data_IF_192156917469
#
_entry.id   IF_192156917469
#
_cell.length_a   1.000
_cell.length_b   1.000
_cell.length_c   1.000
_cell.angle_alpha   90.00
_cell.angle_beta   90.00
_cell.angle_gamma   90.00
#
_symmetry.space_group_name_H-M   'P 1'
#
loop_
_entity.id
_entity.type
_entity.pdbx_description
1 polymer ?
#
# COMPACT_ATOMS: atom_id res chain seq x y z
N UNK A 1 27.55 -17.40 2.34
CA UNK A 1 26.76 -16.94 0.80
C UNK A 1 26.41 -15.88 1.45
N UNK A 2 26.28 -14.52 0.43
CA UNK A 2 26.55 -13.42 0.24
C UNK A 2 25.38 -13.04 -0.57
N UNK A 3 24.09 -12.97 -0.06
CA UNK A 3 22.72 -12.56 -1.17
C UNK A 3 22.38 -11.00 -0.84
N UNK A 4 23.40 -10.16 -0.67
CA UNK A 4 22.45 -8.83 -0.76
C UNK A 4 24.05 -7.82 -0.93
N UNK A 5 24.27 -7.20 -2.11
CA UNK A 5 25.27 -6.45 -2.89
C UNK A 5 24.71 -5.73 -2.10
N UNK A 6 25.31 -4.42 -1.44
CA UNK A 6 24.87 -3.11 -1.39
C UNK A 6 25.96 -2.41 -2.53
N UNK A 7 25.51 -1.57 -3.37
CA UNK A 7 26.21 -0.72 -4.24
C UNK A 7 26.95 0.33 -4.10
N UNK A 8 26.43 1.26 -2.49
CA UNK A 8 26.66 2.29 -1.54
C UNK A 8 28.63 1.84 -2.14
N UNK A 9 28.98 1.00 -2.04
CA UNK A 9 30.62 0.90 -2.00
C UNK A 9 30.97 0.03 -3.07
N UNK A 10 31.40 0.89 -4.48
CA UNK A 10 31.90 -0.09 -5.18
C UNK A 10 32.41 -1.01 -4.98
N UNK A 11 33.64 -0.49 -4.59
CA UNK A 11 35.16 -1.56 -5.02
C UNK A 11 34.19 -3.04 -3.58
N UNK A 12 33.65 -2.43 -2.82
CA UNK A 12 32.86 -4.37 -2.30
C UNK A 12 31.86 -4.85 -3.14
N UNK A 13 31.24 -3.97 -4.03
CA UNK A 13 30.27 -4.43 -4.81
C UNK A 13 30.92 -5.46 -5.91
N UNK A 14 31.22 -5.07 -6.15
CA UNK A 14 32.71 -5.52 -7.63
C UNK A 14 33.04 -6.83 -6.72
N UNK A 15 34.01 -7.13 -5.64
CA UNK A 15 34.10 -8.44 -4.82
C UNK A 15 33.70 -9.16 -4.83
N UNK A 16 31.81 -8.67 -4.43
CA UNK A 16 31.17 -9.61 -4.40
C UNK A 16 30.62 -9.91 -5.39
N UNK A 17 30.36 -8.97 -6.41
CA UNK A 17 29.48 -9.64 -7.97
C UNK A 17 30.50 -10.78 -8.40
N UNK A 18 32.26 -10.51 -8.29
CA UNK A 18 32.92 -11.23 -8.63
C UNK A 18 33.06 -12.83 -8.04
N UNK A 19 32.81 -12.84 -7.07
CA UNK A 19 32.84 -13.93 -5.87
C UNK A 19 31.34 -14.39 -6.12
N UNK A 20 30.38 -14.13 -6.31
CA UNK A 20 28.87 -14.25 -6.59
C UNK A 20 28.59 -15.00 -8.47
N UNK A 21 29.92 -14.95 -8.98
CA UNK A 21 29.43 -15.22 -10.54
C UNK A 21 28.73 -16.98 -10.76
N UNK A 22 29.04 -17.63 -10.02
CA UNK A 22 28.64 -19.48 -10.35
C UNK A 22 27.00 -18.92 -9.81
N UNK A 23 26.61 -18.08 -9.05
CA UNK A 23 25.50 -18.06 -8.20
C UNK A 23 24.24 -17.19 -8.81
N UNK A 24 22.70 -17.25 -8.56
CA UNK A 24 21.92 -16.56 -9.13
C UNK A 24 21.91 -15.49 -7.87
N UNK A 25 21.87 -14.09 -8.32
CA UNK A 25 22.29 -12.98 -7.21
C UNK A 25 20.63 -12.43 -6.98
N UNK A 26 21.13 -12.07 -5.59
CA UNK A 26 20.09 -10.86 -5.21
C UNK A 26 20.32 -9.87 -5.17
N UNK A 27 20.20 -8.53 -5.97
CA UNK A 27 20.80 -7.31 -6.12
C UNK A 27 20.47 -6.24 -5.31
N UNK A 28 20.97 -5.73 -4.07
CA UNK A 28 20.45 -4.66 -3.23
C UNK A 28 21.12 -3.19 -3.75
N UNK A 29 20.52 -2.32 -4.15
CA UNK A 29 20.77 -1.23 -4.54
C UNK A 29 20.14 -0.22 -3.34
N UNK A 30 21.30 0.30 -3.25
CA UNK A 30 21.15 1.20 -1.79
C UNK A 30 21.57 2.88 -1.95
N UNK A 31 20.71 3.79 -2.29
CA UNK A 31 21.07 5.98 -2.22
C UNK A 31 21.15 5.67 -0.83
N UNK A 32 22.11 5.61 -0.39
CA UNK A 32 22.16 5.72 1.34
C UNK A 32 22.87 7.41 1.02
N UNK A 33 22.16 8.21 2.17
CA UNK A 33 21.76 10.25 2.35
C UNK A 33 22.92 10.60 2.95
N UNK A 34 23.53 10.21 3.53
CA UNK A 34 24.60 10.91 4.59
C UNK A 34 25.74 11.07 3.13
N UNK A 35 25.73 10.50 2.19
CA UNK A 35 27.04 10.84 1.60
C UNK A 35 27.05 12.13 0.27
N UNK A 36 27.75 12.81 0.37
CA UNK A 36 27.96 14.32 -0.54
C UNK A 36 27.85 14.13 -1.86
N UNK A 37 28.20 12.88 -2.79
CA UNK A 37 28.05 12.33 -3.75
C UNK A 37 27.30 10.95 -4.20
N UNK A 38 26.60 10.69 -4.61
CA UNK A 38 25.49 9.17 -4.60
C UNK A 38 26.67 8.42 -5.21
N UNK A 39 27.07 7.32 -4.46
CA UNK A 39 28.06 6.31 -4.90
C UNK A 39 27.96 6.24 -6.44
N UNK A 40 26.19 5.91 -7.05
CA UNK A 40 26.13 5.79 -8.36
C UNK A 40 26.70 6.29 -9.37
N UNK A 41 27.64 7.99 -9.52
CA UNK A 41 28.10 8.26 -10.20
C UNK A 41 29.16 7.86 -10.35
N UNK A 42 29.84 6.91 -9.58
CA UNK A 42 30.74 6.46 -10.02
C UNK A 42 30.57 4.83 -11.07
N UNK A 43 29.57 4.48 -10.93
CA UNK A 43 29.25 3.51 -11.86
C UNK A 43 28.60 3.99 -13.29
N UNK A 44 29.93 3.67 -14.35
CA UNK A 44 29.85 4.23 -15.69
C UNK A 44 28.54 3.21 -15.95
N UNK A 45 27.32 3.79 -17.63
CA UNK A 45 26.13 2.53 -18.38
C UNK A 45 27.72 2.08 -18.92
N UNK A 46 28.73 1.69 -19.07
CA UNK A 46 29.82 1.23 -19.36
C UNK A 46 30.22 -0.28 -18.38
N UNK A 47 29.70 -0.54 -16.96
CA UNK A 47 30.31 -1.05 -15.99
C UNK A 47 29.72 -2.93 -16.19
N UNK A 48 30.88 -3.60 -16.41
CA UNK A 48 30.20 -5.16 -17.28
C UNK A 48 29.95 -5.43 -16.01
N UNK A 49 30.57 -5.49 -14.96
CA UNK A 49 30.32 -6.47 -13.36
C UNK A 49 28.90 -6.03 -13.08
N UNK A 50 28.14 -4.79 -13.49
CA UNK A 50 26.84 -4.60 -13.08
C UNK A 50 25.64 -4.93 -14.04
N UNK A 51 26.29 -4.75 -15.68
CA UNK A 51 25.59 -5.59 -16.07
C UNK A 51 25.35 -7.00 -16.28
N UNK A 52 26.92 -7.55 -15.89
CA UNK A 52 26.87 -9.39 -15.67
C UNK A 52 26.00 -9.59 -14.46
N UNK A 53 26.04 -9.13 -13.49
CA UNK A 53 25.28 -8.85 -12.11
C UNK A 53 23.61 -8.78 -12.48
N UNK A 54 22.99 -7.73 -13.13
CA UNK A 54 21.12 -7.38 -13.19
C UNK A 54 20.90 -8.69 -14.71
N UNK A 55 21.95 -8.98 -15.36
CA UNK A 55 21.48 -10.01 -16.17
C UNK A 55 21.08 -11.89 -15.59
N UNK A 56 21.80 -11.86 -14.56
CA UNK A 56 21.77 -13.18 -13.75
C UNK A 56 21.06 -12.66 -12.23
N UNK A 57 20.16 -11.18 -12.16
CA UNK A 57 19.96 -11.42 -11.02
C UNK A 57 18.11 -11.55 -10.88
N UNK A 58 17.80 -12.42 -9.92
CA UNK A 58 16.59 -12.52 -10.42
C UNK A 58 15.23 -11.64 -8.98
N UNK A 59 16.55 -10.93 -8.53
CA UNK A 59 15.68 -10.61 -7.24
C UNK A 59 16.33 -8.86 -7.34
N UNK A 60 15.76 -7.75 -7.66
CA UNK A 60 16.49 -6.65 -7.34
C UNK A 60 15.70 -5.48 -6.62
N UNK A 61 16.36 -4.89 -5.43
CA UNK A 61 15.71 -4.04 -4.33
C UNK A 61 16.34 -2.57 -4.71
N UNK A 62 15.98 -1.39 -4.72
CA UNK A 62 16.05 0.08 -5.54
C UNK A 62 15.75 0.43 -4.23
N UNK A 63 16.88 1.42 -3.35
CA UNK A 63 16.29 1.99 -2.72
C UNK A 63 17.06 3.72 -2.57
N UNK A 64 15.60 4.35 -3.28
CA UNK A 64 15.94 5.60 -3.72
C UNK A 64 15.95 7.19 -2.47
N UNK A 65 16.71 7.74 -2.82
CA UNK A 65 16.57 9.25 -1.97
C UNK A 65 15.20 10.04 -3.02
N UNK A 66 14.87 10.71 -2.33
CA UNK A 66 13.93 12.37 -2.63
C UNK A 66 14.77 12.71 -3.15
N UNK A 67 14.12 13.07 -4.61
CA UNK A 67 15.36 13.98 -5.91
C UNK A 67 15.67 13.48 -6.45
N UNK A 68 16.17 12.51 -6.07
CA UNK A 68 17.37 10.84 -6.68
C UNK A 68 16.05 10.72 -8.21
N UNK A 69 16.77 10.63 -9.59
CA UNK A 69 16.78 9.46 -10.73
C UNK A 69 17.25 8.31 -10.31
N UNK A 70 16.81 6.97 -10.96
CA UNK A 70 17.05 6.05 -10.74
C UNK A 70 18.88 6.07 -11.67
N UNK A 71 19.68 5.58 -11.74
CA UNK A 71 20.71 5.87 -12.12
C UNK A 71 21.21 5.39 -13.82
N UNK A 72 21.13 6.23 -14.34
CA UNK A 72 21.38 5.69 -15.71
C UNK A 72 21.66 4.51 -16.50
N UNK A 73 22.89 4.05 -15.35
CA UNK A 73 23.69 2.82 -15.51
C UNK A 73 22.69 1.78 -15.21
N UNK A 74 21.88 1.70 -14.70
CA UNK A 74 20.97 0.93 -14.07
C UNK A 74 19.62 0.94 -15.26
N UNK A 75 19.54 1.75 -15.16
CA UNK A 75 18.01 2.28 -16.20
C UNK A 75 18.53 1.05 -17.53
N UNK A 76 19.42 1.43 -18.47
CA UNK A 76 20.13 1.27 -19.57
C UNK A 76 20.21 -0.13 -19.35
N UNK A 77 20.63 -1.11 -18.39
CA UNK A 77 21.04 -2.81 -18.42
C UNK A 77 19.76 -3.40 -18.83
N UNK A 78 19.99 -4.71 -19.39
CA UNK A 78 18.68 -5.57 -19.29
C UNK A 78 18.50 -6.64 -18.21
N UNK A 79 17.75 -6.84 -17.50
CA UNK A 79 17.51 -7.57 -16.70
C UNK A 79 16.38 -8.88 -17.08
N UNK A 80 17.14 -9.76 -18.10
CA UNK A 80 16.33 -10.55 -18.23
C UNK A 80 15.22 -11.85 -17.54
N UNK A 81 16.50 -12.23 -16.50
CA UNK A 81 15.73 -13.59 -15.35
C UNK A 81 14.95 -12.59 -13.96
N UNK A 82 14.70 -11.28 -14.13
CA UNK A 82 14.60 -10.79 -13.25
C UNK A 82 12.95 -11.04 -12.64
N UNK A 83 12.69 -11.20 -11.37
CA UNK A 83 11.29 -12.01 -10.86
C UNK A 83 10.97 -11.31 -9.85
N UNK A 84 11.46 -10.32 -9.19
CA UNK A 84 11.19 -9.99 -8.38
C UNK A 84 11.97 -8.09 -8.35
N UNK A 85 10.91 -7.11 -8.03
CA UNK A 85 11.49 -5.61 -8.11
C UNK A 85 10.81 -4.98 -7.13
N UNK A 86 11.52 -4.61 -6.47
CA UNK A 86 11.45 -3.80 -5.05
C UNK A 86 11.95 -2.32 -5.12
N UNK A 87 11.39 -1.11 -5.02
CA UNK A 87 11.73 0.61 -5.42
C UNK A 87 10.89 1.01 -4.17
N UNK A 88 11.95 1.54 -3.16
CA UNK A 88 11.70 2.19 -2.13
C UNK A 88 12.01 3.57 -1.92
N UNK A 89 11.09 4.69 -1.93
CA UNK A 89 11.66 6.07 -1.91
C UNK A 89 11.81 6.79 -0.31
N UNK A 90 12.79 7.33 0.20
CA UNK A 90 12.58 7.50 1.39
C UNK A 90 12.11 8.31 2.18
N UNK A 91 11.25 9.46 1.34
CA UNK A 91 10.11 10.27 2.15
C UNK A 91 8.74 10.39 1.58
N UNK A 92 8.34 10.30 2.65
CA UNK A 92 6.20 10.17 2.40
C UNK A 92 5.58 12.14 1.89
N UNK A 93 6.91 12.64 1.94
CA UNK A 93 6.32 14.38 2.31
C UNK A 93 7.03 15.05 0.49
N UNK A 94 7.82 14.46 -0.15
CA UNK A 94 8.25 14.74 -0.93
C UNK A 94 7.89 15.05 -2.13
N UNK A 95 8.18 16.05 -3.34
CA UNK A 95 7.31 15.52 -4.88
C UNK A 95 8.25 14.47 -5.35
N UNK A 96 7.12 13.78 -5.96
CA UNK A 96 6.99 12.08 -5.90
C UNK A 96 8.03 11.92 -7.31
N UNK A 97 8.99 10.92 -7.47
CA UNK A 97 9.66 10.14 -8.37
C UNK A 97 8.25 9.87 -9.63
N UNK A 98 8.53 10.76 -11.04
CA UNK A 98 8.26 10.38 -11.92
C UNK A 98 9.01 8.87 -12.83
N UNK A 99 8.84 7.80 -12.09
CA UNK A 99 9.49 6.78 -12.37
C UNK A 99 9.30 6.08 -13.78
N UNK A 100 9.82 6.71 -14.82
CA UNK A 100 9.31 5.83 -16.70
C UNK A 100 10.66 4.29 -16.29
N UNK A 101 9.40 3.60 -15.88
CA UNK A 101 9.59 2.42 -15.31
C UNK A 101 9.56 1.27 -17.20
N UNK A 102 8.94 2.54 -18.02
CA UNK A 102 9.13 2.13 -19.78
C UNK A 102 10.24 2.13 -20.09
N UNK A 103 11.64 2.82 -19.10
CA UNK A 103 12.41 3.32 -19.87
C UNK A 103 13.33 2.11 -18.97
N UNK A 104 13.21 1.41 -17.44
CA UNK A 104 13.39 0.46 -16.74
C UNK A 104 14.27 -0.76 -17.80
N UNK A 105 15.46 -1.17 -17.43
CA UNK A 105 15.66 -3.11 -18.14
C UNK A 105 16.21 -2.59 -19.55
N UNK A 106 16.20 -1.40 -20.08
CA UNK A 106 16.66 -0.84 -21.94
C UNK A 106 15.50 -1.30 -22.60
N UNK A 107 14.61 -0.86 -22.14
CA UNK A 107 13.01 -1.35 -22.37
C UNK A 107 12.88 -2.64 -23.08
N UNK A 108 13.60 -3.89 -21.91
CA UNK A 108 13.81 -5.38 -22.57
C UNK A 108 12.71 -5.54 -21.26
N UNK A 109 11.66 -6.18 -21.59
CA UNK A 109 10.56 -6.99 -20.72
C UNK A 109 11.18 -7.63 -19.60
N UNK A 110 11.07 -7.45 -18.43
CA UNK A 110 11.88 -8.38 -17.14
C UNK A 110 10.39 -9.58 -16.86
N UNK A 111 11.01 -10.63 -16.52
CA UNK A 111 10.06 -11.73 -16.06
C UNK A 111 9.26 -11.52 -15.03
N UNK A 112 8.88 -10.23 -14.70
CA UNK A 112 8.45 -9.97 -13.16
C UNK A 112 7.34 -10.77 -12.77
N UNK A 113 7.57 -11.16 -11.68
CA UNK A 113 6.37 -11.90 -10.70
C UNK A 113 5.85 -11.05 -9.48
N UNK A 114 6.69 -10.40 -8.84
CA UNK A 114 6.84 -9.71 -7.30
C UNK A 114 7.17 -8.24 -8.02
N UNK A 115 6.20 -7.33 -7.99
CA UNK A 115 6.44 -6.10 -7.75
C UNK A 115 5.99 -5.29 -6.17
N UNK A 116 6.94 -4.89 -5.60
CA UNK A 116 6.90 -4.02 -4.54
C UNK A 116 7.38 -2.66 -4.51
N UNK A 117 6.68 -1.50 -4.72
CA UNK A 117 6.50 -0.01 -5.08
C UNK A 117 6.15 0.85 -3.77
N UNK A 118 7.19 1.58 -3.44
CA UNK A 118 7.01 2.61 -2.31
C UNK A 118 7.60 3.84 -2.50
N UNK A 119 6.58 4.78 -2.54
CA UNK A 119 7.14 6.03 -2.98
C UNK A 119 7.48 6.51 -4.54
N UNK A 120 6.66 5.77 -5.01
CA UNK A 120 7.13 6.19 -6.55
C UNK A 120 5.81 5.71 -7.52
N UNK A 121 5.86 6.47 -8.58
CA UNK A 121 4.77 6.85 -9.75
C UNK A 121 4.81 5.57 -10.37
N UNK A 122 3.97 4.48 -10.75
CA UNK A 122 3.99 3.84 -12.12
C UNK A 122 2.79 4.14 -13.37
N UNK A 123 3.87 4.25 -14.53
CA UNK A 123 3.43 4.13 -15.94
C UNK A 123 2.29 2.63 -15.81
N UNK A 124 1.18 3.50 -15.97
CA UNK A 124 -0.05 2.12 -15.79
C UNK A 124 -0.02 2.00 -17.14
N UNK A 125 0.81 1.51 -17.97
CA UNK A 125 0.56 0.91 -19.81
C UNK A 125 0.94 -0.39 -19.79
N UNK A 126 -0.04 -0.79 -20.52
CA UNK A 126 -0.58 -2.32 -20.50
C UNK A 126 0.19 -2.93 -21.41
N UNK A 127 0.23 -4.30 -21.08
CA UNK A 127 1.62 -5.84 -20.95
C UNK A 127 3.01 -5.51 -20.31
N UNK A 128 3.28 -4.01 -19.28
CA UNK A 128 4.22 -4.16 -18.30
C UNK A 128 3.82 -5.21 -17.60
N UNK A 129 2.72 -5.36 -16.90
CA UNK A 129 2.60 -6.11 -15.54
C UNK A 129 2.18 -6.89 -15.98
N UNK A 130 2.30 -7.78 -17.24
CA UNK A 130 1.74 -9.64 -17.31
C UNK A 130 2.57 -10.62 -16.91
N UNK A 131 2.09 -11.76 -16.08
CA UNK A 131 2.54 -12.42 -15.18
C UNK A 131 2.93 -12.04 -13.95
N UNK A 132 2.56 -11.10 -13.33
CA UNK A 132 2.62 -10.52 -12.20
C UNK A 132 1.61 -12.18 -11.35
N UNK A 133 1.94 -11.84 -10.15
CA UNK A 133 1.45 -12.76 -9.08
C UNK A 133 1.72 -12.10 -7.72
N UNK A 134 2.26 -11.39 -7.47
CA UNK A 134 2.26 -10.01 -6.77
C UNK A 134 2.17 -8.88 -6.62
N UNK A 135 1.82 -7.81 -6.52
CA UNK A 135 1.69 -6.28 -6.93
C UNK A 135 1.44 -5.29 -4.98
N UNK A 136 2.07 -4.83 -5.10
CA UNK A 136 2.28 -3.90 -3.58
C UNK A 136 2.87 -2.65 -4.12
N UNK A 137 1.56 -1.35 -3.66
CA UNK A 137 2.00 -0.55 -3.93
C UNK A 137 1.60 0.31 -2.66
N UNK A 138 2.49 1.39 -1.92
CA UNK A 138 2.51 1.91 -1.35
C UNK A 138 2.57 3.80 -1.36
N UNK A 139 2.27 4.44 -1.18
CA UNK A 139 2.98 5.96 -0.59
C UNK A 139 3.24 6.37 -1.85
N UNK A 140 1.90 5.95 -3.29
CA UNK A 140 2.40 5.97 -4.18
C UNK A 140 1.58 7.75 -4.30
N UNK A 141 1.32 8.90 -4.75
CA UNK A 141 0.58 10.04 -4.79
C UNK A 141 -0.17 8.95 -6.14
N UNK A 142 -1.21 8.39 -6.84
CA UNK A 142 -2.21 8.56 -7.68
C UNK A 142 -2.36 9.65 -8.41
N UNK A 143 -1.12 10.63 -8.84
CA UNK A 143 -1.54 11.99 -9.74
C UNK A 143 -2.55 11.35 -10.61
N UNK A 144 -3.01 10.10 -11.50
CA UNK A 144 -4.10 10.24 -11.98
C UNK A 144 -4.72 9.10 -11.16
N UNK A 145 -5.96 8.99 -11.83
CA UNK A 145 -7.22 8.34 -10.83
C UNK A 145 -7.48 6.68 -10.88
N UNK A 146 -6.60 6.22 -9.62
CA UNK A 146 -7.00 5.52 -8.59
C UNK A 146 -7.16 4.09 -9.28
N UNK A 147 -8.30 4.40 -9.53
CA UNK A 147 -9.07 3.48 -9.86
C UNK A 147 -9.32 2.75 -11.73
N UNK A 148 -8.85 3.47 -12.54
CA UNK A 148 -9.23 3.37 -13.84
C UNK A 148 -7.15 2.47 -14.50
N UNK A 149 -6.49 2.99 -13.70
CA UNK A 149 -4.88 2.86 -14.16
C UNK A 149 -4.47 2.14 -12.90
N UNK A 150 -4.80 1.55 -11.98
CA UNK A 150 -4.92 0.35 -11.13
C UNK A 150 -5.30 -0.89 -12.03
N UNK A 151 -6.54 -0.99 -12.04
CA UNK A 151 -7.64 -1.84 -12.99
C UNK A 151 -6.63 -2.20 -14.57
N UNK A 152 -6.07 -1.07 -15.54
CA UNK A 152 -5.43 -1.67 -16.30
C UNK A 152 -4.79 -2.21 -16.20
N UNK A 153 -3.37 -1.80 -15.16
CA UNK A 153 -2.41 -3.49 -14.67
C UNK A 153 -2.67 -4.58 -14.06
N UNK A 154 -4.25 -4.36 -13.56
CA UNK A 154 -4.42 -6.19 -12.87
C UNK A 154 -5.19 -6.76 -14.00
N UNK A 155 -5.40 -5.80 -14.84
CA UNK A 155 -6.25 -6.61 -16.26
C UNK A 155 -5.07 -7.49 -17.43
N UNK A 156 -3.72 -6.72 -17.26
CA UNK A 156 -2.76 -7.48 -17.52
C UNK A 156 -2.13 -8.54 -17.19
N UNK A 157 -2.88 -8.76 -15.82
CA UNK A 157 -2.53 -9.62 -14.59
C UNK A 157 -3.39 -11.37 -14.12
N UNK A 158 -3.90 -11.92 -14.60
CA UNK A 158 -4.63 -12.71 -14.50
C UNK A 158 -4.72 -13.56 -13.61
N UNK A 159 -3.15 -13.85 -13.63
CA UNK A 159 -2.27 -14.78 -12.38
C UNK A 159 -2.32 -14.11 -11.13
N UNK A 160 -2.53 -12.99 -11.00
CA UNK A 160 -2.52 -12.12 -9.67
C UNK A 160 -2.92 -12.93 -8.81
N UNK A 161 -1.61 -13.42 -7.06
CA UNK A 161 -2.27 -13.87 -6.08
C UNK A 161 -2.46 -13.19 -5.03
N UNK A 162 -1.76 -12.31 -4.93
CA UNK A 162 -1.65 -10.93 -4.12
C UNK A 162 -1.86 -9.54 -4.39
N UNK A 163 -2.57 -9.09 -3.90
CA UNK A 163 -2.54 -7.58 -4.31
C UNK A 163 -2.71 -6.74 -3.22
N UNK A 164 -1.41 -6.11 -2.61
CA UNK A 164 -1.72 -4.95 -1.69
C UNK A 164 -1.60 -3.11 -2.31
N UNK A 165 -2.33 -2.28 -1.36
CA UNK A 165 -2.47 -1.26 -1.83
C UNK A 165 -3.03 -0.15 -0.84
N UNK A 166 -1.49 0.54 -0.51
CA UNK A 166 -1.13 1.17 0.86
C UNK A 166 -1.39 2.65 0.77
N UNK A 167 -2.08 3.35 0.95
CA UNK A 167 -2.05 4.90 0.24
C UNK A 167 -2.34 5.70 1.51
N UNK A 168 -1.79 6.31 1.87
CA UNK A 168 -1.38 7.40 2.74
C UNK A 168 -2.41 8.73 2.48
N UNK A 169 -3.86 8.82 2.38
CA UNK A 169 -4.22 10.11 2.25
C UNK A 169 -3.81 11.06 2.80
N UNK A 170 -2.59 12.11 2.78
CA UNK A 170 -2.18 13.02 2.81
C UNK A 170 -2.96 14.34 3.24
N UNK A 171 -3.56 14.41 4.19
CA UNK A 171 -4.80 15.71 4.28
C UNK A 171 -4.48 16.80 3.61
N UNK A 172 -4.97 17.17 2.31
CA UNK A 172 -4.66 19.27 1.87
C UNK A 172 -3.72 18.75 0.64
N UNK A 173 -2.79 17.68 0.41
CA UNK A 173 -2.05 17.82 -0.37
C UNK A 173 -2.61 17.93 -1.96
N UNK A 174 -3.51 16.56 -1.94
CA UNK A 174 -4.71 16.19 -3.16
C UNK A 174 -5.56 17.56 -3.31
N UNK A 175 -5.34 18.15 -4.19
CA UNK A 175 -7.09 18.63 -4.50
C UNK A 175 -8.06 18.16 -5.25
N UNK A 176 -8.70 17.16 -3.96
CA UNK A 176 -9.25 16.09 -4.14
C UNK A 176 -10.50 16.26 -5.49
N UNK A 177 -9.67 15.51 -6.24
CA UNK A 177 -10.75 15.04 -7.48
C UNK A 177 -11.07 13.90 -7.20
N UNK A 178 -12.34 14.17 -5.77
CA UNK A 178 -12.96 13.44 -5.76
C UNK A 178 -13.90 12.52 -7.08
N UNK A 179 -13.79 11.43 -6.98
CA UNK A 179 -14.24 10.32 -7.87
C UNK A 179 -16.27 11.17 -8.15
N UNK A 180 -16.16 12.12 -8.61
CA UNK A 180 -17.68 12.47 -8.84
C UNK A 180 -17.90 11.60 -10.04
N UNK A 181 -16.99 11.30 -11.46
CA UNK A 181 -17.65 10.76 -12.15
C UNK A 181 -18.32 9.18 -11.51
N UNK A 182 -19.96 9.49 -12.47
CA UNK A 182 -20.83 8.66 -12.15
C UNK A 182 -20.81 7.27 -13.64
N UNK A 183 -18.78 7.69 -13.79
CA UNK A 183 -18.31 6.37 -14.56
C UNK A 183 -19.10 5.02 -14.71
N UNK A 184 -19.50 4.32 -16.09
CA UNK A 184 -20.56 3.22 -15.27
C UNK A 184 -19.19 2.37 -15.39
N UNK A 185 -19.71 1.12 -14.26
CA UNK A 185 -19.06 0.48 -13.80
C UNK A 185 -18.23 -0.75 -15.06
N UNK A 186 -16.95 -0.47 -15.10
CA UNK A 186 -16.20 -1.25 -16.27
C UNK A 186 -16.97 -2.78 -16.22
N UNK A 187 -17.18 -3.79 -16.79
CA UNK A 187 -16.95 -5.13 -16.56
C UNK A 187 -16.07 -5.94 -15.58
N UNK A 188 -16.47 -6.34 -14.82
CA UNK A 188 -15.73 -7.10 -13.47
C UNK A 188 -14.61 -8.01 -13.72
N UNK A 189 -13.50 -7.34 -13.32
CA UNK A 189 -12.09 -7.39 -13.06
C UNK A 189 -11.66 -8.92 -12.92
N UNK A 190 -11.58 -10.02 -13.76
CA UNK A 190 -11.80 -11.78 -13.08
C UNK A 190 -10.57 -11.54 -12.62
N UNK A 191 -10.12 -12.04 -11.05
CA UNK A 191 -8.71 -12.47 -10.66
C UNK A 191 -9.07 -13.72 -10.15
N UNK A 192 -9.26 -14.57 -10.93
CA UNK A 192 -9.13 -16.20 -10.14
C UNK A 192 -8.07 -17.02 -9.38
N UNK A 193 -7.10 -15.76 -9.36
CA UNK A 193 -5.78 -16.62 -8.46
C UNK A 193 -5.71 -15.54 -7.37
N UNK A 194 -6.85 -14.90 -7.01
CA UNK A 194 -6.56 -13.82 -6.21
C UNK A 194 -6.54 -14.23 -5.03
N UNK A 195 -5.87 -14.57 -3.49
CA UNK A 195 -5.89 -15.21 -2.08
C UNK A 195 -5.60 -13.97 -1.39
N UNK A 196 -4.76 -12.88 -1.47
CA UNK A 196 -5.06 -12.09 -0.58
C UNK A 196 -5.12 -11.00 -1.06
N UNK A 197 -6.00 -9.76 -0.40
CA UNK A 197 -6.15 -8.54 -0.81
C UNK A 197 -6.40 -7.58 0.24
N UNK A 198 -4.97 -6.52 0.44
CA UNK A 198 -4.95 -5.99 1.51
C UNK A 198 -5.03 -4.15 0.94
N UNK A 199 -6.30 -3.64 1.31
CA UNK A 199 -6.43 -1.98 0.79
C UNK A 199 -5.97 -1.27 1.76
N UNK A 200 -5.64 -0.04 2.23
CA UNK A 200 -5.78 1.03 2.99
C UNK A 200 -5.77 2.09 1.83
N UNK A 201 -6.96 2.04 1.49
CA UNK A 201 -7.42 3.74 0.49
C UNK A 201 -8.44 4.54 1.09
N UNK A 202 -8.53 5.61 0.39
CA UNK A 202 -9.58 6.46 0.64
C UNK A 202 -10.98 5.47 0.45
N UNK A 203 -12.18 6.01 1.30
CA UNK A 203 -13.35 5.79 1.20
C UNK A 203 -13.54 4.97 -0.21
N UNK A 204 -13.72 6.35 -1.47
CA UNK A 204 -14.09 6.18 -2.90
C UNK A 204 -12.93 5.13 -3.54
N UNK A 205 -12.37 5.23 -3.33
CA UNK A 205 -11.23 4.34 -4.43
C UNK A 205 -11.34 2.59 -3.89
N UNK A 206 -11.71 2.82 -2.55
CA UNK A 206 -11.70 0.83 -2.13
C UNK A 206 -12.95 1.22 -2.83
N UNK A 207 -14.28 2.04 -2.53
CA UNK A 207 -15.05 1.36 -3.00
C UNK A 207 -15.29 1.05 -4.45
N UNK A 208 -14.48 1.67 -5.52
CA UNK A 208 -14.80 1.79 -6.63
C UNK A 208 -13.83 0.18 -7.28
N UNK A 209 -12.52 0.16 -6.49
CA UNK A 209 -11.55 -1.02 -6.79
C UNK A 209 -12.73 -2.07 -6.45
N UNK A 210 -12.89 -2.43 -5.23
CA UNK A 210 -13.97 -3.67 -4.90
C UNK A 210 -14.98 -4.04 -6.01
N UNK A 211 -15.54 -2.84 -6.18
CA UNK A 211 -16.80 -2.75 -6.90
C UNK A 211 -16.28 -3.53 -8.70
N UNK A 212 -15.10 -3.09 -8.81
CA UNK A 212 -14.36 -3.31 -10.37
C UNK A 212 -13.34 -4.72 -10.06
N UNK A 213 -13.72 -5.38 -8.83
CA UNK A 213 -12.88 -6.84 -8.52
C UNK A 213 -14.05 -7.70 -8.37
N UNK A 214 -13.55 -8.85 -9.21
CA UNK A 214 -14.32 -10.07 -9.18
C UNK A 214 -13.10 -10.89 -9.07
N UNK A 215 -12.82 -11.30 -7.26
CA UNK A 215 -11.79 -11.90 -7.15
C UNK A 215 -12.10 -13.87 -7.22
N UNK A 216 -11.11 -14.85 -6.77
CA UNK A 216 -11.82 -15.93 -6.24
C UNK A 216 -12.75 -15.87 -4.87
N UNK A 217 -12.99 -17.13 -4.95
CA UNK A 217 -13.73 -17.40 -3.79
C UNK A 217 -13.47 -17.23 -2.30
N UNK A 218 -11.84 -18.04 -2.57
CA UNK A 218 -11.35 -18.28 -1.04
C UNK A 218 -9.68 -17.14 -0.76
N UNK A 219 -10.90 -15.56 -1.81
CA UNK A 219 -9.67 -14.49 -0.45
C UNK A 219 -9.93 -14.18 0.76
N UNK A 220 -8.72 -13.86 0.69
CA UNK A 220 -8.65 -13.08 2.55
C UNK A 220 -8.19 -11.97 2.09
N UNK A 221 -8.74 -11.07 2.59
CA UNK A 221 -9.41 -9.51 2.46
C UNK A 221 -8.93 -9.04 3.69
N UNK A 222 -8.07 -8.13 4.07
CA UNK A 222 -7.40 -7.39 4.91
C UNK A 222 -7.98 -5.73 4.42
N UNK A 223 -9.09 -5.07 4.97
CA UNK A 223 -9.65 -3.68 4.56
C UNK A 223 -9.07 -2.52 5.23
N UNK A 224 -8.92 -1.86 5.35
CA UNK A 224 -8.46 -0.70 5.76
C UNK A 224 -8.84 0.54 5.12
N UNK A 225 -9.89 1.30 6.02
CA UNK A 225 -10.60 2.10 4.75
C UNK A 225 -10.24 3.81 5.98
N UNK A 226 -10.01 4.60 4.61
CA UNK A 226 -9.34 5.99 5.29
C UNK A 226 -10.59 6.81 5.05
N UNK A 227 -11.52 7.58 5.88
CA UNK A 227 -12.44 8.73 5.55
C UNK A 227 -12.09 9.88 5.69
N UNK A 228 -12.03 10.79 5.31
CA UNK A 228 -11.81 11.97 5.18
C UNK A 228 -12.81 13.13 6.37
N UNK A 229 -13.45 12.40 7.37
CA UNK A 229 -14.67 12.60 8.49
C UNK A 229 -16.12 12.75 8.00
N UNK A 230 -17.04 13.00 9.31
CA UNK A 230 -18.17 13.36 9.55
C UNK A 230 -19.23 12.26 9.77
N UNK A 231 -19.48 11.43 8.54
CA UNK A 231 -20.12 10.32 8.30
C UNK A 231 -19.81 8.98 8.45
N UNK A 232 -19.48 8.27 9.37
CA UNK A 232 -18.86 6.76 9.56
C UNK A 232 -19.83 5.96 9.31
N UNK A 233 -21.00 6.23 9.46
CA UNK A 233 -22.69 5.79 9.38
C UNK A 233 -22.49 5.35 7.47
N UNK A 234 -22.83 6.57 7.22
CA UNK A 234 -22.76 6.78 5.48
C UNK A 234 -22.00 5.75 5.24
N UNK A 235 -20.51 5.78 5.31
CA UNK A 235 -19.12 4.93 5.07
C UNK A 235 -19.24 3.52 4.99
N UNK A 236 -19.97 3.43 5.88
CA UNK A 236 -20.43 1.51 6.05
C UNK A 236 -21.01 1.14 5.33
N UNK A 237 -22.72 1.90 5.26
CA UNK A 237 -23.46 1.62 4.88
C UNK A 237 -23.41 1.77 3.06
N UNK A 238 -22.19 2.35 2.59
CA UNK A 238 -21.94 2.38 1.24
C UNK A 238 -21.20 1.00 1.22
N UNK A 239 -20.22 1.06 1.95
CA UNK A 239 -19.37 -0.67 2.03
C UNK A 239 -20.35 -1.47 1.86
N UNK A 240 -21.14 -1.62 2.76
CA UNK A 240 -22.35 -2.80 2.29
C UNK A 240 -23.03 -2.71 1.12
N UNK A 241 -23.04 -1.76 0.24
CA UNK A 241 -23.66 -1.48 -1.27
C UNK A 241 -21.98 -1.92 -2.33
N UNK A 242 -21.08 -1.80 -1.84
CA UNK A 242 -19.88 -1.66 -2.55
C UNK A 242 -19.56 -3.13 -2.73
N UNK A 243 -18.89 -3.74 -1.59
CA UNK A 243 -18.62 -5.09 -1.40
C UNK A 243 -19.73 -6.12 -2.44
N UNK A 244 -19.34 -6.75 -3.66
CA UNK A 244 -19.96 -8.01 -3.40
C UNK A 244 -19.96 -8.59 -2.43
N UNK A 245 -21.23 -9.54 -2.46
CA UNK A 245 -21.79 -10.18 -1.57
C UNK A 245 -20.29 -11.58 -1.24
N UNK A 246 -19.73 -12.37 -2.34
CA UNK A 246 -19.03 -13.20 -1.86
C UNK A 246 -17.36 -12.72 -0.86
N UNK A 247 -17.10 -11.68 -1.77
CA UNK A 247 -16.11 -10.52 -1.02
C UNK A 247 -16.34 -10.36 0.47
N UNK A 248 -17.76 -10.05 0.56
CA UNK A 248 -17.90 -9.15 1.56
C UNK A 248 -18.20 -10.55 3.07
N UNK A 249 -18.11 -11.65 2.47
CA UNK A 249 -18.17 -13.29 3.67
C UNK A 249 -16.79 -13.30 3.96
N UNK A 250 -16.15 -12.74 3.55
CA UNK A 250 -14.68 -12.94 3.93
C UNK A 250 -13.35 -12.19 4.01
N UNK A 251 -13.95 -10.84 4.09
CA UNK A 251 -13.30 -9.74 5.08
C UNK A 251 -13.14 -10.42 6.34
N UNK A 252 -11.81 -10.34 6.69
CA UNK A 252 -10.99 -10.78 7.96
C UNK A 252 -10.66 -9.66 9.31
N UNK A 253 -10.54 -8.83 8.30
CA UNK A 253 -10.25 -7.51 9.61
C UNK A 253 -10.49 -6.33 8.41
N UNK A 254 -11.08 -5.89 9.59
CA UNK A 254 -11.85 -4.30 8.72
C UNK A 254 -11.58 -3.14 9.78
N UNK A 255 -10.62 -2.56 8.98
CA UNK A 255 -10.12 -1.53 9.90
C UNK A 255 -10.77 -0.12 9.31
N UNK A 256 -11.51 0.86 10.19
CA UNK A 256 -11.97 2.33 9.95
C UNK A 256 -11.17 3.35 10.19
N UNK A 257 -10.46 3.75 9.87
CA UNK A 257 -9.89 5.14 10.21
C UNK A 257 -10.27 6.22 9.64
N UNK A 258 -10.61 7.50 10.91
CA UNK A 258 -11.19 8.83 10.97
C UNK A 258 -9.75 9.10 10.78
N UNK A 259 -9.75 9.96 9.10
CA UNK A 259 -8.49 11.04 9.02
C UNK A 259 -8.70 12.82 9.86
N UNK A 260 -8.05 13.16 11.01
CA UNK A 260 -8.42 14.54 11.58
C UNK A 260 -8.15 15.50 10.41
N UNK A 261 -8.53 16.47 10.06
CA UNK A 261 -7.95 17.11 9.14
C UNK A 261 -6.91 18.18 10.15
N UNK A 262 -5.60 18.52 9.35
CA UNK A 262 -4.62 19.02 10.34
C UNK A 262 -4.96 20.45 11.13
N UNK A 263 -5.92 20.85 10.33
CA UNK A 263 -6.58 22.30 11.24
C UNK A 263 -7.70 21.92 12.37
N UNK A 264 -7.91 20.84 12.54
CA UNK A 264 -8.75 20.40 13.79
C UNK A 264 -8.15 20.32 15.18
N UNK A 265 -8.21 21.99 15.63
CA UNK A 265 -7.79 22.14 17.20
C UNK A 265 -8.89 21.78 17.58
N UNK A 266 -8.33 20.69 18.70
CA UNK A 266 -9.35 19.84 19.93
C UNK A 266 -9.13 21.06 20.77
N UNK A 267 -10.66 21.75 20.45
CA UNK A 267 -11.02 22.30 21.56
C UNK A 267 -11.63 21.86 22.76
N UNK A 268 -10.27 20.87 23.43
CA UNK A 268 -10.54 20.67 24.83
C UNK A 268 -10.76 22.02 25.92
N UNK A 269 -11.61 21.96 26.56
CA UNK A 269 -11.14 22.21 28.03
C UNK A 269 -10.56 21.69 28.86
N UNK A 270 -9.27 22.06 29.17
CA UNK A 270 -8.33 22.09 29.68
C UNK A 270 -8.32 22.17 31.26
N UNK A 271 -9.01 21.14 31.87
CA UNK A 271 -9.12 21.57 33.50
C UNK A 271 -7.90 21.34 34.22
N UNK A 272 -6.87 22.19 34.99
CA UNK A 272 -5.85 21.49 35.83
C UNK A 272 -6.48 21.22 36.76
N UNK A 273 -6.33 19.15 37.53
CA UNK A 273 -6.02 19.06 38.80
C UNK A 273 -4.80 19.52 39.49
N UNK A 274 -5.02 20.14 40.32
CA UNK A 274 -3.72 20.15 41.39
C UNK A 274 -2.95 18.87 41.99
N UNK A 275 -1.88 18.61 40.85
CA UNK A 275 -1.18 17.25 41.11
C UNK A 275 -0.92 16.36 39.99
N UNK A 276 -0.11 17.92 38.85
CA UNK A 276 1.18 17.16 38.72
C UNK A 276 0.78 16.88 36.74
N UNK A 277 -0.01 15.80 36.20
CA UNK A 277 -0.07 15.44 35.31
C UNK A 277 -1.16 15.94 34.66
N UNK A 278 -0.67 16.69 33.56
CA UNK A 278 -2.21 16.95 32.30
C UNK A 278 -2.24 15.56 31.62
N UNK A 279 -3.72 15.23 32.16
CA UNK A 279 -4.40 14.26 31.11
C UNK A 279 -5.57 15.08 30.59
N UNK A 280 -5.09 15.13 29.51
CA UNK A 280 -6.09 15.45 28.50
C UNK A 280 -7.39 13.98 27.81
N UNK A 281 -8.19 14.36 28.58
CA UNK A 281 -9.72 13.20 28.40
C UNK A 281 -10.22 13.22 27.26
N UNK A 282 -9.59 12.75 26.24
CA UNK A 282 -9.78 12.50 24.94
C UNK A 282 -11.14 11.31 25.12
N UNK A 283 -11.73 10.56 25.84
CA UNK A 283 -12.13 8.90 26.16
C UNK A 283 -13.53 9.46 25.73
N UNK A 284 -13.84 10.24 24.94
CA UNK A 284 -15.45 10.34 25.17
C UNK A 284 -15.83 9.88 23.30
N UNK A 285 -15.06 10.34 22.55
CA UNK A 285 -15.43 10.22 20.95
C UNK A 285 -15.54 9.23 20.32
N UNK A 286 -14.49 8.13 20.70
CA UNK A 286 -14.35 6.88 19.63
C UNK A 286 -15.44 6.30 20.80
N UNK A 287 -15.61 6.01 21.62
CA UNK A 287 -16.50 5.07 22.64
C UNK A 287 -18.21 5.64 21.75
N UNK A 288 -18.42 7.32 21.73
CA UNK A 288 -19.85 7.68 21.27
C UNK A 288 -20.12 6.89 19.92
N UNK A 289 -19.05 6.95 18.98
CA UNK A 289 -18.72 5.85 17.68
C UNK A 289 -19.21 5.00 17.41
N UNK A 290 -18.53 4.32 18.71
CA UNK A 290 -19.01 2.68 18.58
C UNK A 290 -19.94 2.04 19.00
N UNK A 291 -20.54 3.05 20.21
CA UNK A 291 -22.24 3.34 20.66
C UNK A 291 -23.13 3.30 19.55
N UNK A 292 -23.10 4.13 18.63
CA UNK A 292 -23.74 4.47 17.91
C UNK A 292 -23.18 3.77 16.25
N UNK A 293 -22.28 3.02 16.12
CA UNK A 293 -21.79 1.79 15.32
C UNK A 293 -22.49 0.39 15.60
N UNK A 294 -22.60 0.65 16.91
CA UNK A 294 -23.07 -0.81 17.18
C UNK A 294 -24.53 -1.79 16.38
N UNK A 295 -25.25 -0.84 16.33
CA UNK A 295 -26.39 -1.25 15.43
C UNK A 295 -26.10 -1.80 14.15
N UNK A 296 -25.06 -1.10 13.12
CA UNK A 296 -24.71 -1.42 12.11
C UNK A 296 -24.14 -2.56 12.05
N UNK A 297 -23.22 -2.54 13.02
CA UNK A 297 -21.99 -4.10 13.42
C UNK A 297 -22.52 -5.09 13.57
N UNK A 298 -23.78 -5.22 14.45
CA UNK A 298 -24.87 -5.93 14.53
C UNK A 298 -25.40 -6.19 12.89
N UNK A 299 -25.83 -5.55 12.36
CA UNK A 299 -26.39 -5.84 10.46
C UNK A 299 -25.43 -6.14 9.98
N UNK A 300 -24.56 -5.83 10.27
CA UNK A 300 -22.76 -6.85 9.07
C UNK A 300 -22.75 -8.16 9.77
N UNK A 301 -23.02 -8.79 11.10
CA UNK A 301 -22.49 -9.87 11.43
C UNK A 301 -24.56 -10.75 11.68
N UNK A 302 -25.35 -10.00 11.89
CA UNK A 302 -26.44 -11.10 11.99
C UNK A 302 -27.30 -11.02 10.25
N UNK A 303 -26.80 -10.30 10.01
CA UNK A 303 -27.67 -10.24 8.29
C UNK A 303 -26.91 -11.62 7.13
N UNK A 304 -25.96 -12.33 7.74
CA UNK A 304 -25.43 -13.20 7.02
C UNK A 304 -24.26 -12.39 6.17
N UNK A 305 -23.58 -10.62 6.26
CA UNK A 305 -22.94 -10.29 5.66
C UNK A 305 -21.76 -10.32 5.63
N UNK A 306 -20.86 -10.86 7.23
CA UNK A 306 -19.20 -11.06 6.97
C UNK A 306 -19.10 -12.34 8.12
N UNK A 307 -19.62 -13.35 7.57
CA UNK A 307 -19.52 -14.82 8.76
C UNK A 307 -17.76 -14.65 8.64
N UNK A 308 -16.76 -14.52 8.35
CA UNK A 308 -15.96 -14.30 8.53
C UNK A 308 -15.03 -13.17 9.36
N UNK A 309 -15.39 -12.15 9.34
CA UNK A 309 -15.09 -10.67 10.24
C UNK A 309 -14.22 -11.12 11.29
N UNK A 310 -13.34 -11.41 12.03
CA UNK A 310 -12.38 -11.40 13.50
C UNK A 310 -12.61 -10.28 14.03
N UNK A 311 -12.17 -9.12 13.44
CA UNK A 311 -11.87 -8.01 14.38
C UNK A 311 -12.64 -6.51 13.28
N UNK A 312 -12.91 -5.76 13.95
CA UNK A 312 -13.02 -4.44 13.50
C UNK A 312 -12.36 -3.64 14.24
N UNK A 313 -11.71 -2.21 13.70
CA UNK A 313 -10.87 -1.27 14.93
C UNK A 313 -11.19 -0.27 14.08
N UNK A 314 -11.84 0.57 14.85
CA UNK A 314 -11.94 1.95 15.05
C UNK A 314 -11.13 2.48 15.09
N UNK A 315 -10.33 3.55 14.26
CA UNK A 315 -8.83 4.55 14.31
C UNK A 315 -9.30 5.70 14.00
N UNK A 316 -8.68 6.54 15.24
CA UNK A 316 -9.07 8.04 15.38
C UNK A 316 -7.54 8.36 14.87
N UNK A 317 -7.05 8.38 13.36
CA UNK A 317 -5.48 8.54 13.23
C UNK A 317 -5.54 10.00 12.61
N UNK A 318 -4.43 10.87 13.60
CA UNK A 318 -3.47 12.26 13.28
C UNK A 318 -3.31 12.60 11.79
N UNK A 319 -2.87 13.69 11.72
CA UNK A 319 -2.64 14.32 10.61
C UNK A 319 -1.45 13.76 9.76
N UNK A 320 -0.66 13.33 11.19
CA UNK A 320 0.64 12.86 10.66
C UNK A 320 0.66 10.78 10.42
N UNK A 321 -0.62 10.61 10.52
CA UNK A 321 -1.33 8.89 10.99
C UNK A 321 -0.42 8.10 11.95
N UNK A 322 -0.40 9.13 12.71
CA UNK A 322 0.15 8.23 14.15
C UNK A 322 -1.49 8.28 15.10
N UNK A 323 -1.89 6.99 15.40
CA UNK A 323 -3.01 6.75 15.90
C UNK A 323 -3.14 7.44 17.08
N UNK A 324 -4.28 8.48 17.52
CA UNK A 324 -4.62 9.13 18.51
C UNK A 324 -5.04 8.31 19.45
N UNK A 325 -6.39 7.25 18.98
CA UNK A 325 -7.20 6.43 19.74
C UNK A 325 -7.45 5.36 18.88
N UNK A 326 -7.84 4.31 19.44
CA UNK A 326 -8.20 3.33 19.07
C UNK A 326 -9.48 2.06 19.61
N UNK A 327 -10.23 2.06 19.21
CA UNK A 327 -11.21 0.89 19.28
C UNK A 327 -11.04 -0.50 18.37
N UNK A 328 -11.29 -1.69 19.34
CA UNK A 328 -11.12 -3.02 19.09
C UNK A 328 -12.56 -3.75 19.51
N UNK A 329 -13.30 -4.13 18.47
CA UNK A 329 -13.86 -5.47 18.51
C UNK A 329 -13.13 -6.58 17.86
N UNK A 330 -13.55 -7.34 18.61
CA UNK A 330 -12.71 -9.27 18.49
C UNK A 330 -14.01 -10.06 18.59
N UNK A 331 -14.44 -10.58 17.40
CA UNK A 331 -15.60 -11.55 17.49
C UNK A 331 -14.68 -12.83 17.36
N UNK A 332 -15.18 -13.28 19.00
CA UNK A 332 -14.63 -14.72 18.91
C UNK A 332 -16.34 -15.61 18.96
N UNK A 333 -15.84 -17.10 18.06
CA UNK A 333 -16.67 -17.33 17.41
C UNK A 333 -17.34 -18.79 18.29
N UNK A 334 -17.52 -18.09 19.35
CA UNK A 334 -17.99 -18.90 20.54
C UNK A 334 -18.69 -17.46 21.63
N UNK A 335 -20.09 -17.87 21.72
CA UNK A 335 -20.79 -16.87 22.37
C UNK A 335 -20.77 -15.66 21.70
N UNK A 336 -22.20 -15.23 20.86
CA UNK A 336 -22.61 -13.87 21.18
C UNK A 336 -22.61 -12.59 21.67
N UNK A 337 -21.30 -12.67 22.06
CA UNK A 337 -21.15 -11.40 23.11
C UNK A 337 -19.97 -10.30 22.63
N UNK A 338 -20.23 -9.61 22.16
CA UNK A 338 -18.72 -8.56 21.45
C UNK A 338 -18.33 -7.82 22.73
N UNK A 339 -17.14 -8.53 22.84
CA UNK A 339 -16.47 -8.12 23.90
C UNK A 339 -15.52 -6.94 23.38
N UNK A 340 -15.29 -5.50 24.12
CA UNK A 340 -15.04 -4.28 24.16
C UNK A 340 -13.77 -4.15 24.54
N UNK A 341 -12.83 -4.19 24.19
CA UNK A 341 -10.87 -3.52 24.80
C UNK A 341 -10.53 -2.47 23.86
N UNK A 342 -10.64 -2.03 25.31
CA UNK A 342 -9.89 -0.85 25.36
C UNK A 342 -8.26 -0.68 25.11
N UNK A 343 -7.48 -0.55 24.09
CA UNK A 343 -6.21 -0.92 24.13
C UNK A 343 -5.66 0.58 24.01
N UNK A 344 -4.92 0.96 25.93
CA UNK A 344 -4.43 2.68 25.61
C UNK A 344 -3.07 2.86 24.87
#
# INVERSE_FOLDING_TARGET
>A
MWTHINFGSPNLARLFIERSRPLSLCAFVVSIPELPTPPFEQWSTEDTMLREALQRSRTLSLRLQVGSNLPASVVAQTAPLLEELTITTTSADAPMHKLAIDELFGGVRPQLRSLDLRGCHLPWRRGLYTGLTRLALSGALLALHPGADVLVALADSPGLEELALWFASAPGVLGVTQFTGSARPAPPLLLPRLRRLALRLPFYDTHYLLAALAPAPDVLADVHIVYPSGDLLGALAHLRVALPPPLFARVQDLRVARTRPASFEVAGTAQAQEGGDLRIHVEGHAQRLLKACAPLLEALTEGGGMPALRSVKVIDEGADGTAAESAVFAFSRLETVPCLTVGS
#
